data_IF_560104855258
#
_entry.id   IF_560104855258
#
_cell.length_a   1.000
_cell.length_b   1.000
_cell.length_c   1.000
_cell.angle_alpha   90.00
_cell.angle_beta   90.00
_cell.angle_gamma   90.00
#
_symmetry.space_group_name_H-M   'P 1'
#
loop_
_entity.id
_entity.type
_entity.pdbx_description
1 polymer ?
#
# COMPACT_ATOMS: atom_id res chain seq x y z
N UNK A 1 -16.94 11.44 -8.74
CA UNK A 1 -16.95 10.02 -8.18
C UNK A 1 -15.79 10.14 -7.16
N UNK A 2 -16.40 9.86 -6.26
CA UNK A 2 -15.09 10.02 -5.07
C UNK A 2 -14.01 8.84 -4.88
N UNK A 3 -12.64 9.36 -4.95
CA UNK A 3 -11.49 8.50 -4.71
C UNK A 3 -11.15 7.53 -3.84
N UNK A 4 -11.26 5.98 -3.69
CA UNK A 4 -10.97 5.69 -2.41
C UNK A 4 -9.58 6.18 -1.99
N UNK A 5 -9.16 6.33 -1.17
CA UNK A 5 -7.74 6.92 -0.25
C UNK A 5 -7.43 5.20 0.36
N UNK A 6 -6.23 4.83 -0.23
CA UNK A 6 -5.59 3.82 -0.14
C UNK A 6 -4.91 3.61 1.23
N UNK A 7 -4.19 2.69 1.99
CA UNK A 7 -3.63 3.33 2.96
C UNK A 7 -1.83 3.43 2.99
N UNK A 8 -1.58 3.54 1.78
CA UNK A 8 -0.19 4.03 1.63
C UNK A 8 0.65 5.11 2.13
N UNK A 9 0.16 5.98 2.68
CA UNK A 9 0.86 7.18 3.86
C UNK A 9 1.15 5.89 5.61
N UNK A 10 -0.24 5.19 5.55
CA UNK A 10 -0.32 4.65 6.81
C UNK A 10 1.60 3.41 6.64
N UNK A 11 1.12 2.79 5.67
CA UNK A 11 2.17 1.78 5.57
C UNK A 11 3.87 2.69 5.60
N UNK A 12 3.26 3.65 4.42
CA UNK A 12 5.24 4.64 4.33
C UNK A 12 5.62 5.07 5.67
N UNK A 13 4.74 5.57 6.41
CA UNK A 13 5.03 6.05 7.86
C UNK A 13 5.24 4.91 8.68
N UNK A 14 5.03 3.36 8.51
CA UNK A 14 5.42 2.45 9.65
C UNK A 14 6.74 2.15 8.90
N UNK A 15 7.21 2.54 7.64
CA UNK A 15 8.73 2.08 6.92
C UNK A 15 9.12 2.98 7.37
N UNK A 16 8.98 4.30 7.96
CA UNK A 16 9.92 5.29 8.55
C UNK A 16 10.41 6.16 7.04
N UNK A 17 10.13 5.94 5.75
CA UNK A 17 10.13 6.77 4.64
C UNK A 17 9.33 8.20 4.42
N UNK A 18 10.22 8.66 3.87
CA UNK A 18 9.31 10.00 3.67
C UNK A 18 8.90 9.85 2.41
N UNK A 19 8.09 11.03 1.87
CA UNK A 19 6.77 11.28 0.56
C UNK A 19 8.32 11.19 -0.45
N UNK A 20 9.35 11.55 -0.65
CA UNK A 20 10.43 12.01 -1.19
C UNK A 20 11.02 11.05 -1.46
N UNK A 21 11.64 9.81 -0.43
CA UNK A 21 12.17 8.50 -0.70
C UNK A 21 11.84 7.82 -1.44
N UNK A 22 10.00 7.39 -1.05
CA UNK A 22 9.19 6.41 -1.64
C UNK A 22 9.09 6.74 -3.60
N UNK A 23 8.86 7.75 -3.58
CA UNK A 23 8.93 8.61 -4.75
C UNK A 23 10.27 8.11 -5.92
N UNK A 24 10.95 8.01 -4.73
CA UNK A 24 12.70 8.13 -5.31
C UNK A 24 12.48 5.95 -5.29
N UNK A 25 12.19 5.86 -4.82
CA UNK A 25 12.34 3.79 -4.79
C UNK A 25 11.31 3.66 -6.02
N UNK A 26 10.53 4.21 -6.31
CA UNK A 26 9.65 3.75 -7.18
C UNK A 26 9.82 4.56 -8.53
N UNK A 27 10.90 5.53 -8.87
CA UNK A 27 10.91 6.66 -9.88
C UNK A 27 9.84 7.37 -10.38
N UNK A 28 9.39 7.98 -8.98
CA UNK A 28 8.06 8.95 -9.40
C UNK A 28 8.04 9.99 -8.92
N UNK A 29 7.20 11.16 -9.35
CA UNK A 29 7.63 12.23 -8.60
C UNK A 29 6.65 11.94 -7.33
N UNK A 30 7.34 12.97 -6.25
CA UNK A 30 7.34 13.26 -4.93
C UNK A 30 5.37 13.30 -5.14
N UNK A 31 5.24 14.72 -5.96
CA UNK A 31 3.85 15.02 -5.63
C UNK A 31 3.06 13.91 -5.97
N UNK A 32 3.16 13.08 -7.26
CA UNK A 32 2.35 11.98 -7.37
C UNK A 32 1.96 11.06 -6.17
N UNK A 33 2.74 11.01 -5.44
CA UNK A 33 2.84 10.07 -4.15
C UNK A 33 2.09 11.26 -3.10
N UNK A 34 1.91 11.96 -3.44
CA UNK A 34 0.76 13.26 -2.31
C UNK A 34 -0.42 12.91 -2.70
N UNK A 35 -0.91 13.34 -4.13
CA UNK A 35 -2.09 13.05 -4.82
C UNK A 35 -2.52 11.49 -4.08
N UNK A 36 -2.04 10.28 -4.41
CA UNK A 36 -2.29 9.09 -4.08
C UNK A 36 -2.49 9.23 -2.34
N UNK A 37 -1.85 9.86 -1.58
CA UNK A 37 -2.32 9.61 -0.30
C UNK A 37 -3.19 10.54 0.37
N UNK A 38 -3.43 11.42 -0.50
CA UNK A 38 -4.89 12.39 -0.31
C UNK A 38 -5.89 12.20 -0.81
N UNK A 39 -6.42 10.95 -1.98
CA UNK A 39 -7.39 10.53 -2.59
C UNK A 39 -7.53 11.28 -4.22
N UNK A 40 -6.21 12.26 -3.92
CA UNK A 40 -6.81 13.01 -5.47
C UNK A 40 -6.22 12.44 -6.90
N UNK A 41 -5.35 11.33 -6.87
CA UNK A 41 -5.59 10.14 -7.85
C UNK A 41 -5.78 8.68 -7.12
N UNK A 42 -6.20 8.19 -7.79
CA UNK A 42 -6.45 6.72 -7.95
C UNK A 42 -5.23 5.70 -8.78
N UNK A 43 -4.56 5.22 -7.45
CA UNK A 43 -3.07 4.78 -8.73
C UNK A 43 -4.63 3.39 -9.56
N UNK A 44 -3.45 3.13 -10.47
CA UNK A 44 -3.21 1.70 -11.31
C UNK A 44 -3.66 0.45 -10.23
N UNK A 45 -4.20 -0.91 -10.84
CA UNK A 45 -3.97 -2.01 -10.12
C UNK A 45 -2.05 -2.27 -9.98
N UNK A 46 -1.36 -2.08 -11.54
CA UNK A 46 -0.13 -2.12 -11.03
C UNK A 46 0.74 -1.25 -9.84
N UNK A 47 0.30 0.08 -9.88
CA UNK A 47 0.84 0.60 -9.21
C UNK A 47 0.63 0.65 -7.71
N UNK A 48 -0.71 0.05 -7.30
CA UNK A 48 -0.89 -1.19 -5.87
C UNK A 48 0.21 -1.87 -5.61
N UNK A 49 0.56 -2.54 -6.93
CA UNK A 49 1.33 -3.64 -6.76
C UNK A 49 3.16 -3.16 -6.40
N UNK A 50 3.15 -1.92 -7.43
CA UNK A 50 4.38 -1.56 -7.08
C UNK A 50 4.54 -0.84 -5.68
N UNK A 51 4.02 -0.26 -5.16
CA UNK A 51 3.93 0.65 -3.89
C UNK A 51 3.61 -0.50 -2.89
N UNK A 52 3.14 -1.97 -3.05
CA UNK A 52 3.41 -3.13 -1.73
C UNK A 52 4.47 -3.44 -1.97
N UNK A 53 5.45 -3.55 -3.07
CA UNK A 53 6.46 -4.17 -3.28
C UNK A 53 7.77 -3.53 -3.06
N UNK A 54 7.30 -2.03 -3.22
CA UNK A 54 8.52 -0.55 -2.39
C UNK A 54 7.88 -0.33 -1.00
N UNK A 55 7.27 -0.86 -0.27
CA UNK A 55 7.01 -1.32 0.89
C UNK A 55 7.37 -2.32 1.58
N UNK A 56 7.41 -3.15 1.00
CA UNK A 56 7.59 -4.53 1.26
C UNK A 56 6.52 -5.24 2.30
N UNK A 57 5.54 -5.31 1.80
CA UNK A 57 3.89 -5.73 2.62
C UNK A 57 2.79 -6.62 1.18
N UNK A 58 2.45 -7.32 2.02
CA UNK A 58 0.91 -7.70 1.12
C UNK A 58 0.01 -6.46 0.28
N UNK A 59 -0.45 -6.78 -1.12
CA UNK A 59 -0.73 -5.42 -1.41
C UNK A 59 -2.59 -5.32 -1.00
N UNK A 60 -2.85 -6.02 -0.29
CA UNK A 60 -4.33 -6.68 0.09
C UNK A 60 -4.27 -5.26 1.71
N UNK A 61 -3.15 -5.01 2.20
CA UNK A 61 -2.67 -4.00 2.94
C UNK A 61 -3.06 -2.74 2.65
N UNK A 62 -3.28 -2.38 1.56
CA UNK A 62 -2.99 -0.82 0.40
C UNK A 62 -4.64 -0.82 0.37
N UNK A 63 -5.61 -1.64 0.84
CA UNK A 63 -7.21 -1.26 0.46
C UNK A 63 -7.71 -1.16 1.96
N UNK A 64 -8.78 -0.40 2.09
CA UNK A 64 -9.33 -0.01 3.17
C UNK A 64 -10.34 -1.44 3.12
N UNK A 65 -10.85 -1.41 4.34
CA UNK A 65 -12.19 -2.28 4.26
C UNK A 65 -13.29 -1.24 4.61
N UNK A 66 -13.79 -1.48 2.96
CA UNK A 66 -15.28 -0.45 3.29
C UNK A 66 -16.42 -1.71 3.68
N UNK A 67 -16.82 -2.66 4.51
CA UNK A 67 -18.12 -3.12 4.45
C UNK A 67 -18.19 -2.95 6.40
N UNK A 68 -19.55 -2.58 6.18
CA UNK A 68 -19.89 -1.91 7.75
C UNK A 68 -20.60 -2.74 8.35
N UNK A 69 -20.78 -4.21 7.76
CA UNK A 69 -21.29 -5.26 8.46
C UNK A 69 -20.20 -5.33 9.57
N UNK A 70 -20.57 -5.93 10.79
CA UNK A 70 -20.12 -6.46 12.06
C UNK A 70 -18.82 -7.51 11.78
N UNK A 71 -17.76 -6.80 10.85
CA UNK A 71 -16.42 -7.94 11.19
C UNK A 71 -15.92 -8.20 12.30
N UNK A 72 -17.23 -9.55 12.97
CA UNK A 72 -16.50 -9.69 14.53
C UNK A 72 -15.89 -10.03 14.95
N UNK A 73 -14.44 -10.46 14.24
CA UNK A 73 -13.52 -10.88 14.52
C UNK A 73 -12.29 -9.82 13.82
N UNK A 74 -11.53 -8.99 14.25
CA UNK A 74 -10.08 -8.36 13.91
C UNK A 74 -9.44 -9.44 13.74
N UNK A 75 -9.95 -10.77 12.85
CA UNK A 75 -9.29 -11.22 11.72
C UNK A 75 -9.19 -11.25 10.42
N UNK A 76 -8.13 -10.29 10.48
CA UNK A 76 -8.01 -9.89 9.41
C UNK A 76 -7.02 -11.56 8.50
N UNK A 77 -7.61 -11.73 7.49
CA UNK A 77 -7.70 -13.01 6.74
C UNK A 77 -5.83 -13.34 6.93
N UNK A 78 -5.63 -13.77 8.23
CA UNK A 78 -4.45 -14.55 8.30
C UNK A 78 -4.15 -15.03 7.02
N UNK A 79 -3.07 -13.24 6.46
CA UNK A 79 -2.14 -13.85 5.25
C UNK A 79 -1.12 -14.06 5.94
N UNK A 80 -0.80 -15.38 6.45
CA UNK A 80 0.53 -16.58 6.48
C UNK A 80 1.09 -16.13 4.75
N UNK A 81 1.35 -14.67 5.05
CA UNK A 81 2.68 -14.07 3.91
C UNK A 81 3.88 -14.91 4.79
N UNK A 82 3.80 -15.96 4.77
CA UNK A 82 5.36 -16.23 5.20
C UNK A 82 6.73 -15.58 4.37
N UNK A 83 6.82 -14.05 4.80
CA UNK A 83 7.66 -13.28 4.11
C UNK A 83 9.07 -14.21 4.54
N UNK A 84 9.07 -15.24 3.88
CA UNK A 84 11.06 -15.86 4.18
C UNK A 84 11.55 -14.57 3.48
N UNK A 85 12.51 -14.09 5.12
CA UNK A 85 13.60 -13.13 4.36
C UNK A 85 14.71 -13.63 3.70
N UNK A 86 14.42 -14.43 3.11
CA UNK A 86 15.44 -15.50 1.99
C UNK A 86 14.41 -15.92 0.68
N UNK A 87 14.99 -15.87 -0.60
CA UNK A 87 14.69 -15.85 -1.83
C UNK A 87 13.63 -15.21 -2.03
N UNK A 88 13.88 -14.21 -3.26
CA UNK A 88 13.33 -13.44 -4.13
C UNK A 88 12.17 -13.83 -4.70
N UNK A 89 11.09 -12.78 -4.58
CA UNK A 89 9.59 -12.95 -5.16
C UNK A 89 9.96 -12.38 -6.40
N UNK A 90 10.00 -13.61 -7.80
CA UNK A 90 10.24 -13.64 -8.70
C UNK A 90 8.45 -13.56 -9.24
N UNK A 91 7.72 -12.51 -9.20
CA UNK A 91 6.45 -12.63 -10.45
C UNK A 91 5.19 -13.51 -9.70
#
# INVERSE_FOLDING_TARGET
MENHIIELRYYRKMRKISQRNLAKKMDLTQGYISKIENGIESPTIRMLYRFADALEICPRLLLPCIIKIECKDNNYIKCECELNVNENCNI
#
